data_IF_445353003250
#
_entry.id   IF_445353003250
#
_cell.length_a   1.000
_cell.length_b   1.000
_cell.length_c   1.000
_cell.angle_alpha   90.00
_cell.angle_beta   90.00
_cell.angle_gamma   90.00
#
_symmetry.space_group_name_H-M   'P 1'
#
loop_
_entity.id
_entity.type
_entity.pdbx_description
1 polymer ?
#
# COMPACT_ATOMS: atom_id res chain seq x y z
N UNK A 1 2.78 -13.97 -11.70
CA UNK A 1 1.69 -12.76 -10.93
C UNK A 1 0.66 -12.86 -11.29
N UNK A 2 -0.09 -13.09 -12.41
CA UNK A 2 -1.33 -13.17 -13.30
C UNK A 2 -2.11 -13.93 -12.08
N UNK A 3 -1.71 -14.63 -11.17
CA UNK A 3 -2.91 -15.47 -10.52
C UNK A 3 -3.47 -14.67 -9.16
N UNK A 4 -2.67 -13.96 -8.99
CA UNK A 4 -2.56 -12.66 -7.57
C UNK A 4 -4.38 -11.94 -7.73
N UNK A 5 -4.03 -11.11 -9.80
CA UNK A 5 -4.67 -10.35 -10.14
C UNK A 5 -6.13 -11.00 -10.20
N UNK A 6 -5.82 -12.11 -10.75
CA UNK A 6 -7.38 -12.78 -10.36
C UNK A 6 -7.56 -13.41 -9.44
N UNK A 7 -7.41 -13.60 -8.44
CA UNK A 7 -7.75 -14.01 -7.44
C UNK A 7 -8.37 -12.57 -6.40
N UNK A 8 -7.83 -11.44 -6.76
CA UNK A 8 -8.67 -10.18 -6.57
C UNK A 8 -10.17 -9.78 -7.04
N UNK A 9 -9.74 -10.10 -8.50
CA UNK A 9 -11.27 -10.12 -9.73
C UNK A 9 -12.05 -11.11 -9.24
N UNK A 10 -11.72 -12.20 -9.11
CA UNK A 10 -12.89 -13.52 -8.59
C UNK A 10 -13.41 -12.90 -7.28
N UNK A 11 -12.89 -12.53 -6.22
CA UNK A 11 -13.05 -12.25 -5.07
C UNK A 11 -14.11 -10.88 -5.18
N UNK A 12 -13.36 -9.95 -5.56
CA UNK A 12 -14.51 -8.56 -6.17
C UNK A 12 -15.84 -8.95 -6.95
N UNK A 13 -15.86 -10.30 -8.04
CA UNK A 13 -16.85 -10.52 -8.47
C UNK A 13 -18.14 -10.73 -7.53
N UNK A 14 -17.39 -12.03 -6.36
CA UNK A 14 -18.27 -12.52 -5.63
C UNK A 14 -18.96 -11.99 -4.62
N UNK A 15 -18.17 -10.47 -4.38
CA UNK A 15 -18.68 -9.91 -3.01
C UNK A 15 -18.84 -8.56 -3.62
N UNK A 16 -19.50 -8.31 -4.53
CA UNK A 16 -19.81 -6.91 -5.40
C UNK A 16 -21.30 -6.57 -5.15
N UNK A 17 -22.28 -7.46 -4.53
CA UNK A 17 -23.44 -7.25 -4.21
C UNK A 17 -23.99 -6.89 -2.62
N UNK A 18 -23.01 -7.26 -2.14
CA UNK A 18 -22.51 -7.04 -0.83
C UNK A 18 -21.66 -5.67 -0.27
N UNK A 19 -21.19 -5.55 -0.87
CA UNK A 19 -20.07 -3.62 -1.14
C UNK A 19 -21.36 -2.92 -1.41
N UNK A 20 -22.19 -3.03 -2.15
CA UNK A 20 -23.38 -1.80 -2.95
C UNK A 20 -24.45 -1.53 -1.79
N UNK A 21 -24.80 -2.55 -1.41
CA UNK A 21 -25.57 -2.44 0.59
C UNK A 21 -25.20 -1.86 1.42
N UNK A 22 -23.54 -2.11 1.48
CA UNK A 22 -23.08 -1.55 3.06
C UNK A 22 -22.19 -0.70 2.89
N UNK A 23 -22.12 0.72 1.90
CA UNK A 23 -21.24 1.85 1.29
C UNK A 23 -20.73 2.51 2.79
N UNK A 24 -21.71 2.44 3.87
CA UNK A 24 -20.92 3.14 5.28
C UNK A 24 -20.65 2.51 6.36
N UNK A 25 -20.58 1.07 5.62
CA UNK A 25 -19.85 0.54 6.68
C UNK A 25 -18.06 0.37 5.82
N UNK A 26 -18.17 0.45 5.00
CA UNK A 26 -17.18 0.31 3.97
C UNK A 26 -16.14 1.86 4.27
N UNK A 27 -17.17 2.83 3.99
CA UNK A 27 -16.45 4.16 4.82
C UNK A 27 -15.78 4.45 5.90
N UNK A 28 -16.31 3.51 7.00
CA UNK A 28 -15.79 3.84 8.15
C UNK A 28 -14.41 2.59 8.19
N UNK A 29 -14.48 1.74 7.61
CA UNK A 29 -13.51 1.14 7.45
C UNK A 29 -11.91 1.42 6.47
N UNK A 30 -12.33 2.57 5.58
CA UNK A 30 -11.56 3.06 4.64
C UNK A 30 -10.71 4.05 5.24
N UNK A 31 -11.53 4.99 5.50
CA UNK A 31 -10.80 6.14 6.46
C UNK A 31 -9.88 6.03 7.17
N UNK A 32 -9.93 4.69 8.35
CA UNK A 32 -8.39 4.07 9.47
C UNK A 32 -7.51 3.97 8.80
N UNK A 33 -7.87 2.71 7.40
CA UNK A 33 -6.94 2.38 7.10
C UNK A 33 -5.98 3.68 5.88
N UNK A 34 -6.90 4.39 5.40
CA UNK A 34 -6.01 5.19 4.46
C UNK A 34 -5.63 6.55 5.65
N UNK A 35 -5.66 6.73 6.79
CA UNK A 35 -5.21 7.36 7.36
C UNK A 35 -4.11 6.91 8.13
N UNK A 36 -3.92 5.55 8.58
CA UNK A 36 -2.88 4.65 8.60
C UNK A 36 -1.61 4.90 7.85
N UNK A 37 -1.74 4.44 6.50
CA UNK A 37 -0.78 4.38 5.90
C UNK A 37 -0.56 5.84 5.32
N UNK A 38 -1.01 6.66 5.28
CA UNK A 38 -0.56 8.29 5.35
C UNK A 38 0.04 8.74 6.66
N UNK A 39 0.37 8.56 7.52
CA UNK A 39 0.70 8.51 8.61
C UNK A 39 2.43 7.81 8.74
N UNK A 40 2.19 6.48 8.89
CA UNK A 40 3.42 5.58 8.32
C UNK A 40 4.20 6.28 7.34
N UNK A 41 3.57 6.55 6.12
CA UNK A 41 4.14 7.23 5.57
C UNK A 41 5.09 8.44 5.65
N UNK A 42 4.37 9.44 6.30
CA UNK A 42 4.69 10.81 6.39
C UNK A 42 6.07 10.16 7.59
N UNK A 43 5.46 9.58 8.66
CA UNK A 43 6.88 9.58 9.95
C UNK A 43 7.96 8.96 9.07
N UNK A 44 7.88 7.90 8.38
CA UNK A 44 8.84 7.33 7.41
C UNK A 44 9.53 7.71 6.51
N UNK A 45 9.26 8.86 5.91
CA UNK A 45 9.14 9.59 5.06
C UNK A 45 10.28 11.19 5.67
N UNK A 46 9.61 11.66 6.54
CA UNK A 46 10.64 12.25 7.62
C UNK A 46 11.58 11.91 8.23
N UNK A 47 11.46 10.63 8.57
CA UNK A 47 12.92 10.05 9.29
C UNK A 47 13.78 9.69 8.49
N UNK A 48 13.39 8.92 6.77
CA UNK A 48 14.52 9.08 5.50
C UNK A 48 15.20 10.92 5.19
N UNK A 49 14.31 11.39 5.60
CA UNK A 49 15.11 13.01 5.26
C UNK A 49 16.04 13.25 6.34
N UNK A 50 15.28 12.77 7.87
CA UNK A 50 16.03 13.34 8.99
C UNK A 50 17.54 12.39 8.81
N UNK A 51 17.40 11.56 8.31
CA UNK A 51 18.45 10.15 7.63
C UNK A 51 19.11 10.97 6.63
N UNK A 52 19.11 11.49 6.08
CA UNK A 52 19.64 11.71 4.94
C UNK A 52 20.48 10.76 3.78
N UNK A 53 18.86 9.70 3.61
CA UNK A 53 19.31 8.82 2.66
C UNK A 53 18.85 9.25 1.45
N UNK A 54 19.41 9.06 0.34
CA UNK A 54 19.49 8.67 -1.01
C UNK A 54 18.05 8.54 -1.17
N UNK A 55 17.70 8.94 -2.17
CA UNK A 55 16.17 8.89 -2.78
C UNK A 55 16.23 7.75 -3.53
N UNK A 56 16.87 7.61 -3.83
CA UNK A 56 16.73 5.61 -4.62
C UNK A 56 16.52 4.80 -3.19
N UNK A 57 16.65 4.79 -2.18
CA UNK A 57 16.49 3.99 -1.01
C UNK A 57 15.63 4.49 -0.50
N UNK A 58 15.35 5.85 0.07
CA UNK A 58 14.40 6.41 0.86
C UNK A 58 12.57 6.52 0.37
N UNK A 59 13.21 6.24 -1.12
CA UNK A 59 11.48 6.45 -2.20
C UNK A 59 10.72 5.04 -1.79
N UNK A 60 11.77 4.02 -2.10
CA UNK A 60 10.78 2.51 -2.13
C UNK A 60 10.71 2.15 -0.29
N UNK A 61 12.12 2.29 0.18
CA UNK A 61 11.64 1.97 1.74
C UNK A 61 10.58 2.60 2.52
N UNK A 62 10.05 3.75 2.48
CA UNK A 62 8.92 4.58 2.43
C UNK A 62 7.52 3.88 2.53
N UNK A 63 7.34 3.60 0.77
CA UNK A 63 6.66 2.71 0.31
C UNK A 63 6.42 1.38 0.82
N UNK A 64 7.46 0.56 0.81
CA UNK A 64 7.25 -0.38 1.58
C UNK A 64 6.85 -0.26 2.87
N UNK A 65 6.88 0.58 4.11
CA UNK A 65 7.14 0.72 5.13
C UNK A 65 5.21 1.05 5.32
N UNK A 66 4.63 1.38 4.44
CA UNK A 66 3.59 1.93 4.78
C UNK A 66 2.70 1.13 3.59
N UNK A 67 2.84 0.00 3.23
CA UNK A 67 2.15 -1.12 2.74
C UNK A 67 1.07 -2.18 3.13
N UNK A 68 0.74 -2.68 3.48
CA UNK A 68 0.06 -3.49 4.29
C UNK A 68 -0.17 -4.79 2.63
N UNK A 69 -0.10 -6.26 3.16
CA UNK A 69 -0.16 -7.30 2.85
C UNK A 69 -1.73 -7.68 3.12
N UNK A 70 -2.45 -7.02 2.14
CA UNK A 70 -4.01 -7.58 2.18
C UNK A 70 -4.48 -9.00 1.60
N UNK A 71 -3.59 -9.02 0.55
CA UNK A 71 -3.66 -10.92 -0.22
C UNK A 71 -3.34 -11.61 0.71
N UNK A 72 -2.55 -11.85 1.81
CA UNK A 72 -2.61 -12.58 2.50
C UNK A 72 -3.28 -12.39 4.09
N UNK A 73 -3.98 -11.01 4.29
CA UNK A 73 -4.90 -10.88 5.22
C UNK A 73 -5.99 -11.10 4.32
N UNK A 74 -6.55 -11.58 3.63
CA UNK A 74 -8.12 -11.76 2.78
C UNK A 74 -8.23 -13.49 3.04
N UNK A 75 -6.63 -14.15 2.73
CA UNK A 75 -6.44 -15.67 3.21
C UNK A 75 -6.71 -15.91 4.39
N UNK A 76 -6.07 -15.54 5.01
CA UNK A 76 -6.46 -15.59 6.67
C UNK A 76 -7.98 -14.91 7.17
N UNK A 77 -8.55 -14.28 6.88
CA UNK A 77 -9.78 -14.21 7.12
C UNK A 77 -11.18 -14.74 6.92
N UNK A 78 -10.69 -15.27 5.08
CA UNK A 78 -11.49 -16.47 4.81
C UNK A 78 -11.39 -17.67 5.70
N UNK A 79 -10.42 -18.37 5.96
CA UNK A 79 -9.61 -19.46 6.86
C UNK A 79 -10.60 -19.71 8.00
N UNK A 80 -10.55 -17.97 8.87
CA UNK A 80 -10.95 -18.04 9.89
C UNK A 80 -12.15 -17.77 10.36
N UNK A 81 -13.07 -17.26 9.36
CA UNK A 81 -14.48 -16.65 9.54
C UNK A 81 -15.30 -16.89 8.14
N UNK A 82 -14.30 -17.36 7.25
CA UNK A 82 -15.60 -18.17 5.90
C UNK A 82 -15.45 -17.07 5.03
N UNK A 83 -15.96 -16.88 3.89
CA UNK A 83 -16.03 -16.25 2.54
C UNK A 83 -17.18 -15.37 2.48
N UNK A 84 -18.05 -15.38 3.46
CA UNK A 84 -19.34 -14.89 3.58
C UNK A 84 -19.46 -13.71 4.78
N UNK A 85 -18.00 -13.88 5.62
CA UNK A 85 -17.93 -12.93 6.61
C UNK A 85 -17.85 -11.65 6.45
N UNK A 86 -18.06 -10.61 7.07
CA UNK A 86 -18.11 -9.18 7.37
C UNK A 86 -16.59 -8.68 6.90
N UNK A 87 -15.60 -10.04 7.85
CA UNK A 87 -13.97 -9.51 8.35
C UNK A 87 -13.58 -9.67 6.22
N UNK A 88 -14.08 -11.19 6.31
CA UNK A 88 -13.68 -11.29 4.71
C UNK A 88 -13.82 -10.35 3.96
N UNK A 89 -15.24 -9.57 3.64
CA UNK A 89 -15.23 -8.25 2.55
C UNK A 89 -14.73 -7.45 3.09
N UNK A 90 -14.35 -6.73 4.83
CA UNK A 90 -13.61 -5.55 4.99
C UNK A 90 -12.17 -5.96 3.91
N UNK A 91 -11.81 -7.00 4.35
CA UNK A 91 -9.92 -7.13 4.26
C UNK A 91 -9.73 -7.27 2.59
N UNK A 92 -10.78 -7.16 1.37
CA UNK A 92 -11.01 -7.24 0.15
C UNK A 92 -11.21 -5.88 -0.08
N UNK A 93 -12.03 -5.07 0.19
CA UNK A 93 -12.66 -3.49 0.63
C UNK A 93 -11.44 -2.63 0.85
N UNK A 94 -10.72 -3.48 1.72
CA UNK A 94 -9.05 -2.35 2.29
C UNK A 94 -8.45 -2.68 0.49
N UNK A 95 -8.33 -3.95 -0.20
CA UNK A 95 -7.19 -3.55 -1.23
C UNK A 95 -7.32 -2.54 -2.22
N UNK A 96 -8.50 -2.44 -2.16
CA UNK A 96 -9.19 -1.30 -3.36
C UNK A 96 -9.08 0.08 -3.17
N UNK A 97 -9.24 0.04 -1.78
CA UNK A 97 -8.57 1.33 -1.14
C UNK A 97 -7.54 1.75 -1.42
N UNK A 98 -6.56 0.88 -0.95
CA UNK A 98 -4.97 1.05 -0.13
C UNK A 98 -4.13 0.60 -1.94
N UNK A 99 -4.43 0.21 -2.66
CA UNK A 99 -3.95 0.15 -4.33
C UNK A 99 -4.10 2.11 -4.49
N UNK A 100 -5.04 2.97 -4.89
CA UNK A 100 -5.33 3.66 -5.24
C UNK A 100 -4.51 4.82 -4.48
N UNK A 101 -4.34 4.69 -3.28
CA UNK A 101 -3.74 5.68 -2.41
C UNK A 101 -2.34 5.02 -2.70
N UNK A 102 -2.20 4.11 -2.73
CA UNK A 102 -0.48 4.03 -2.67
C UNK A 102 -0.16 4.65 -4.02
N UNK A 103 -0.61 4.06 -4.90
CA UNK A 103 -0.15 5.01 -6.23
C UNK A 103 -0.06 6.40 -5.92
N UNK A 104 -1.07 6.69 -5.70
CA UNK A 104 -0.84 8.72 -5.48
C UNK A 104 0.40 8.82 -4.43
N UNK A 105 0.33 7.83 -3.30
CA UNK A 105 1.76 7.92 -2.38
C UNK A 105 2.70 7.75 -3.31
N UNK A 106 3.30 7.28 -4.31
CA UNK A 106 4.21 6.59 -5.00
C UNK A 106 4.21 8.19 -6.32
N UNK A 107 3.58 8.80 -6.57
CA UNK A 107 3.18 10.06 -7.43
C UNK A 107 4.11 10.96 -6.54
N UNK A 108 3.37 11.15 -5.54
CA UNK A 108 3.94 12.24 -4.30
C UNK A 108 5.15 12.28 -4.42
N UNK A 109 5.72 11.04 -3.85
CA UNK A 109 7.04 10.26 -3.54
C UNK A 109 8.21 11.38 -4.93
N UNK A 110 7.51 10.98 -6.37
CA UNK A 110 8.00 11.24 -7.50
C UNK A 110 8.27 12.40 -7.49
N UNK A 111 7.65 13.21 -7.26
CA UNK A 111 7.14 14.64 -7.48
C UNK A 111 8.25 15.02 -6.48
N UNK A 112 8.46 14.93 -4.94
CA UNK A 112 9.24 15.05 -3.80
C UNK A 112 10.40 14.73 -4.42
N UNK A 113 10.97 14.08 -4.93
CA UNK A 113 12.39 13.66 -5.41
C UNK A 113 13.53 14.80 -4.97
N UNK A 114 13.11 15.71 -5.38
CA UNK A 114 14.01 17.01 -5.57
C UNK A 114 14.49 17.21 -3.77
N UNK A 115 13.90 16.79 -2.63
CA UNK A 115 14.30 17.50 -1.39
C UNK A 115 15.40 16.23 -1.10
N UNK A 116 15.70 15.16 -1.70
CA UNK A 116 16.88 14.17 -0.92
C UNK A 116 18.23 15.07 -1.73
N UNK A 117 18.87 14.37 -1.18
CA UNK A 117 20.39 14.71 -1.55
C UNK A 117 20.47 13.54 -3.13
N UNK A 118 20.77 14.07 -4.15
CA UNK A 118 21.16 13.19 -5.31
C UNK A 118 22.09 12.08 -5.14
N UNK A 119 22.01 11.23 -5.36
CA UNK A 119 23.40 10.08 -5.21
C UNK A 119 24.07 11.00 -6.06
N UNK A 120 25.46 11.06 -5.43
CA UNK A 120 26.83 11.13 -6.11
C UNK A 120 26.98 9.79 -6.34
N UNK A 121 27.26 8.95 -7.75
CA UNK A 121 27.91 7.81 -8.01
C UNK A 121 29.25 7.69 -7.94
N UNK A 122 29.71 7.25 -7.37
CA UNK A 122 31.33 6.65 -6.42
C UNK A 122 31.44 6.51 -8.16
N UNK A 123 32.63 8.21 -8.75
CA UNK A 123 33.18 7.79 -9.88
C UNK A 123 34.59 7.47 -9.17
N UNK A 124 34.45 6.23 -8.81
CA UNK A 124 36.32 5.72 -8.82
C UNK A 124 36.21 4.27 -9.50
N UNK A 125 37.52 4.53 -10.39
CA UNK A 125 38.03 3.44 -10.63
C UNK A 125 38.24 1.83 -10.94
N UNK A 126 37.67 0.98 -11.75
CA UNK A 126 38.52 -0.04 -11.99
C UNK A 126 38.50 0.59 -14.06
N UNK A 127 39.72 1.06 -14.01
CA UNK A 127 40.55 0.84 -14.77
C UNK A 127 41.62 0.69 -14.46
N UNK A 128 41.90 -0.84 -14.14
CA UNK A 128 42.94 -1.72 -14.73
C UNK A 128 42.72 -2.99 -15.05
#
# INVERSE_FOLDING_TARGET
MGFLVLMIVLIFVTQAPTITDNIVGILIIALPLTLQTLLIWAITYALAIWLQLPYDVAGPATLIACSNFFEMAVAVAVSLYGADSPAALATVVGVLIEVPVMLLLVFINNKTQHNFAKHVLVENNTSL
#
